data_IF_986982384914
#
_entry.id   IF_986982384914
#
_cell.length_a   1.000
_cell.length_b   1.000
_cell.length_c   1.000
_cell.angle_alpha   90.00
_cell.angle_beta   90.00
_cell.angle_gamma   90.00
#
_symmetry.space_group_name_H-M   'P 1'
#
loop_
_entity.id
_entity.type
_entity.pdbx_description
1 polymer ?
#
# COMPACT_ATOMS: atom_id res chain seq x y z
N UNK A 1 -18.76 4.42 -7.79
CA UNK A 1 -17.29 4.28 -7.90
C UNK A 1 -16.64 3.33 -7.43
N UNK A 2 -15.86 2.39 -8.25
CA UNK A 2 -15.33 0.79 -7.13
C UNK A 2 -13.67 1.54 -7.49
N UNK A 3 -13.07 1.48 -6.26
CA UNK A 3 -11.54 1.70 -6.23
C UNK A 3 -11.00 0.18 -6.12
N UNK A 4 -10.78 -0.54 -7.08
CA UNK A 4 -9.57 -2.08 -7.05
C UNK A 4 -8.28 -1.55 -6.85
N UNK A 5 -7.93 -2.47 -5.80
CA UNK A 5 -6.49 -2.17 -5.97
C UNK A 5 -5.77 -3.51 -5.62
N UNK A 6 -4.73 -3.53 -6.36
CA UNK A 6 -3.87 -5.30 -6.85
C UNK A 6 -2.40 -4.99 -7.33
N UNK A 7 -1.36 -5.90 -6.55
CA UNK A 7 -0.42 -5.56 -6.94
C UNK A 7 -0.24 -6.39 -8.20
N UNK A 8 -0.84 -7.61 -8.53
CA UNK A 8 -0.11 -8.22 -9.78
C UNK A 8 -1.52 -7.83 -10.97
N UNK A 9 -2.47 -7.21 -10.62
CA UNK A 9 -3.27 -7.31 -11.35
C UNK A 9 -4.12 -8.65 -11.79
N UNK A 10 -4.01 -9.56 -10.92
CA UNK A 10 -4.20 -11.15 -11.83
C UNK A 10 -4.82 -11.88 -10.74
N UNK A 11 -5.61 -10.77 -9.66
CA UNK A 11 -6.34 -11.85 -8.45
C UNK A 11 -7.67 -12.01 -8.62
N UNK A 12 -8.31 -13.37 -9.08
CA UNK A 12 -9.32 -13.58 -9.79
C UNK A 12 -10.30 -13.08 -9.07
N UNK A 13 -10.45 -13.07 -7.61
CA UNK A 13 -11.69 -12.18 -6.46
C UNK A 13 -11.33 -11.03 -6.92
N UNK A 14 -10.66 -9.71 -7.23
CA UNK A 14 -10.57 -8.78 -7.42
C UNK A 14 -11.35 -8.28 -9.09
N UNK A 15 -10.96 -9.75 -10.12
CA UNK A 15 -11.23 -9.30 -11.31
C UNK A 15 -13.06 -9.56 -11.14
N UNK A 16 -13.18 -10.64 -10.34
CA UNK A 16 -14.50 -11.21 -10.16
C UNK A 16 -15.62 -10.04 -9.96
N UNK A 17 -14.81 -9.19 -8.49
CA UNK A 17 -15.46 -7.89 -7.93
C UNK A 17 -15.67 -6.91 -9.09
N UNK A 18 -14.78 -6.70 -9.60
CA UNK A 18 -14.83 -5.57 -10.80
C UNK A 18 -15.70 -6.01 -11.82
N UNK A 19 -15.79 -6.78 -12.55
CA UNK A 19 -16.89 -7.62 -13.25
C UNK A 19 -18.29 -7.13 -12.93
N UNK A 20 -18.79 -7.58 -11.75
CA UNK A 20 -20.01 -7.65 -11.15
C UNK A 20 -20.05 -6.35 -11.09
N UNK A 21 -19.45 -5.13 -10.35
CA UNK A 21 -19.80 -3.93 -10.04
C UNK A 21 -20.04 -2.48 -11.10
N UNK A 22 -19.14 -3.42 -12.22
CA UNK A 22 -19.71 -2.63 -13.98
C UNK A 22 -20.46 -3.70 -14.39
N UNK A 23 -20.92 -4.74 -14.58
CA UNK A 23 -22.31 -5.27 -14.41
C UNK A 23 -23.55 -4.33 -14.14
N UNK A 24 -23.34 -3.68 -12.53
CA UNK A 24 -24.14 -2.91 -12.16
C UNK A 24 -24.16 -1.97 -12.36
N UNK A 25 -23.40 -1.21 -13.48
CA UNK A 25 -22.90 0.33 -13.82
C UNK A 25 -22.08 1.17 -12.98
N UNK A 26 -21.12 0.55 -11.97
CA UNK A 26 -20.33 1.24 -11.73
C UNK A 26 -18.65 1.51 -12.22
N UNK A 27 -18.27 2.62 -12.28
CA UNK A 27 -17.06 3.58 -12.70
C UNK A 27 -16.34 2.98 -11.97
N UNK A 28 -14.96 2.40 -12.51
CA UNK A 28 -14.07 1.67 -11.97
C UNK A 28 -12.62 2.56 -11.86
N UNK A 29 -12.11 2.86 -10.87
CA UNK A 29 -10.87 3.02 -10.76
C UNK A 29 -9.82 2.01 -10.42
N UNK A 30 -8.83 1.65 -11.13
CA UNK A 30 -7.87 0.38 -10.81
C UNK A 30 -5.96 0.92 -9.91
N UNK A 31 -5.61 0.17 -9.61
CA UNK A 31 -4.56 1.07 -8.77
C UNK A 31 -3.97 -0.53 -8.99
N UNK A 32 -2.81 -0.54 -9.84
CA UNK A 32 -1.82 -2.01 -10.15
C UNK A 32 -0.61 -1.51 -10.73
N UNK A 33 0.51 -2.03 -9.92
CA UNK A 33 1.68 -2.04 -10.04
C UNK A 33 2.26 -2.57 -12.12
N UNK A 34 1.13 -3.68 -11.88
CA UNK A 34 1.90 -4.50 -13.43
C UNK A 34 0.93 -4.14 -14.42
N UNK A 35 2.04 -3.67 -15.09
CA UNK A 35 1.16 -2.45 -16.94
C UNK A 35 0.50 -3.86 -17.84
N UNK A 36 -0.73 -3.66 -18.21
CA UNK A 36 -1.36 -4.69 -19.21
C UNK A 36 -2.11 -5.16 -18.15
N UNK A 37 -2.03 -5.89 -17.10
CA UNK A 37 -2.50 -6.75 -16.30
C UNK A 37 -3.96 -6.90 -16.56
N UNK A 38 -4.93 -8.12 -16.47
CA UNK A 38 -6.13 -8.42 -16.28
C UNK A 38 -6.84 -6.74 -15.64
N UNK A 39 -6.80 -6.54 -14.40
CA UNK A 39 -7.54 -5.70 -13.56
C UNK A 39 -6.91 -4.19 -14.39
N UNK A 40 -6.02 -4.06 -14.34
CA UNK A 40 -5.80 -2.65 -15.36
C UNK A 40 -6.78 -2.68 -16.96
N UNK A 41 -7.00 -3.38 -17.77
CA UNK A 41 -7.36 -4.10 -18.64
C UNK A 41 -8.93 -3.32 -18.41
N UNK A 42 -9.26 -3.92 -17.13
CA UNK A 42 -10.90 -3.71 -16.85
C UNK A 42 -11.54 -2.72 -16.21
N UNK A 43 -10.50 -2.15 -16.11
CA UNK A 43 -10.47 -0.28 -15.03
C UNK A 43 -11.10 0.64 -16.24
N UNK A 44 -11.89 1.22 -15.49
CA UNK A 44 -12.17 2.54 -16.51
C UNK A 44 -11.24 3.87 -16.77
N UNK A 45 -10.65 3.44 -15.15
CA UNK A 45 -9.24 4.54 -15.34
C UNK A 45 -8.14 3.83 -14.62
N UNK A 46 -7.12 3.98 -14.88
CA UNK A 46 -5.92 3.02 -13.91
C UNK A 46 -5.10 4.25 -13.44
N UNK A 47 -4.41 3.96 -12.37
CA UNK A 47 -3.57 4.40 -11.91
C UNK A 47 -2.42 3.37 -11.56
N UNK A 48 -0.92 3.77 -11.94
CA UNK A 48 0.33 2.39 -11.68
C UNK A 48 0.68 3.10 -10.15
N UNK A 49 1.26 2.04 -9.18
CA UNK A 49 2.21 2.26 -8.84
C UNK A 49 3.58 2.46 -9.04
N UNK A 50 4.62 1.90 -9.99
CA UNK A 50 5.70 1.91 -10.27
C UNK A 50 6.73 1.63 -9.07
N UNK A 51 5.99 0.46 -8.62
CA UNK A 51 7.07 -0.18 -7.46
C UNK A 51 8.13 -0.96 -8.22
N UNK A 52 8.12 -1.30 -9.14
CA UNK A 52 8.79 -2.31 -10.11
C UNK A 52 8.84 -3.63 -10.04
N UNK A 53 9.36 -4.86 -10.22
CA UNK A 53 9.44 -6.01 -9.74
C UNK A 53 8.92 -6.14 -8.41
N UNK A 54 8.18 -6.87 -8.07
CA UNK A 54 7.66 -7.67 -6.76
C UNK A 54 8.22 -9.50 -6.98
N UNK A 55 9.62 -9.19 -6.02
CA UNK A 55 9.72 -10.65 -5.97
C UNK A 55 9.16 -11.96 -4.70
N UNK A 56 8.77 -10.77 -3.44
CA UNK A 56 8.38 -11.32 -2.19
C UNK A 56 6.94 -11.80 -2.24
N UNK A 57 6.88 -12.78 -1.45
CA UNK A 57 5.40 -13.27 -1.58
C UNK A 57 4.13 -11.87 -0.77
N UNK A 58 5.29 -11.89 0.62
CA UNK A 58 4.68 -10.19 1.30
C UNK A 58 5.24 -9.19 0.76
N UNK A 59 4.30 -8.92 -0.13
CA UNK A 59 4.30 -7.70 -0.77
C UNK A 59 4.86 -6.50 0.51
N UNK A 60 6.32 -6.32 0.60
CA UNK A 60 6.80 -5.38 0.90
C UNK A 60 6.51 -3.46 0.01
N UNK A 61 7.22 -3.64 -0.11
CA UNK A 61 7.05 -2.07 -1.42
C UNK A 61 6.29 -1.74 -2.12
N UNK A 62 5.44 -3.03 -2.56
CA UNK A 62 4.36 -3.13 -3.61
C UNK A 62 2.80 -2.22 -2.36
N UNK A 63 3.04 -2.94 -1.22
CA UNK A 63 2.36 -2.17 -0.35
C UNK A 63 2.12 -1.06 0.09
N UNK A 64 3.51 -0.16 0.21
CA UNK A 64 3.71 0.95 0.65
C UNK A 64 3.52 1.67 -0.65
N UNK A 65 3.83 1.65 -1.74
CA UNK A 65 3.11 2.02 -2.75
C UNK A 65 2.39 2.42 -3.45
N UNK A 66 1.36 1.51 -2.75
CA UNK A 66 0.05 1.50 -3.10
C UNK A 66 -0.61 2.68 -1.95
N UNK A 67 0.08 2.39 -0.92
CA UNK A 67 -0.73 3.71 0.08
C UNK A 67 -0.11 5.29 -0.27
N UNK A 68 1.27 5.06 -1.05
CA UNK A 68 1.34 6.32 -1.15
C UNK A 68 0.34 7.07 -2.41
N UNK A 69 -0.09 5.99 -3.99
CA UNK A 69 -0.79 6.46 -4.28
C UNK A 69 -2.30 7.29 -4.01
N UNK A 70 -3.07 5.94 -2.88
CA UNK A 70 -3.72 6.07 -2.30
C UNK A 70 -3.89 7.58 -1.20
N UNK A 71 -2.90 8.41 -0.58
CA UNK A 71 -2.94 9.21 -0.15
C UNK A 71 -2.78 10.10 -1.40
N UNK A 72 -1.97 10.14 -2.58
CA UNK A 72 -1.94 11.02 -3.30
C UNK A 72 -3.49 11.11 -3.83
N UNK A 73 -4.21 10.21 -4.02
CA UNK A 73 -5.44 10.18 -4.35
C UNK A 73 -6.79 10.73 -3.95
N UNK A 74 -6.41 10.88 -2.30
CA UNK A 74 -7.03 11.57 -1.42
C UNK A 74 -7.03 13.20 -1.32
N UNK A 75 -5.70 13.53 -1.61
CA UNK A 75 -5.38 14.50 -1.45
C UNK A 75 -6.17 15.56 -2.49
N UNK A 76 -5.77 14.84 -4.01
CA UNK A 76 -6.50 15.25 -5.19
C UNK A 76 -7.45 15.72 -5.03
N UNK A 77 -8.61 14.40 -4.25
CA UNK A 77 -9.80 14.48 -4.80
C UNK A 77 -10.22 15.28 -3.57
N UNK A 78 -9.81 15.87 -1.93
CA UNK A 78 -10.09 16.63 -1.31
C UNK A 78 -10.04 18.30 -2.03
N UNK A 79 -8.47 18.10 -2.65
CA UNK A 79 -8.67 19.64 -3.44
C UNK A 79 -9.74 19.84 -4.59
N UNK A 80 -10.03 18.65 -5.07
CA UNK A 80 -11.51 19.06 -5.99
C UNK A 80 -12.49 19.44 -5.30
N UNK A 81 -12.99 18.69 -4.46
CA UNK A 81 -13.98 19.00 -3.67
C UNK A 81 -13.82 20.01 -2.92
N UNK A 82 -12.96 21.21 -2.99
CA UNK A 82 -12.68 22.15 -1.94
C UNK A 82 -12.49 21.90 -0.52
N UNK A 83 -12.33 21.07 -0.12
CA UNK A 83 -12.56 20.57 1.10
C UNK A 83 -10.90 20.98 1.91
N UNK A 84 -10.38 21.53 1.29
CA UNK A 84 -8.94 21.42 1.81
C UNK A 84 -8.74 23.07 1.89
N UNK A 85 -8.29 23.72 2.25
CA UNK A 85 -7.28 25.37 2.62
C UNK A 85 -5.70 25.19 1.41
N UNK A 86 -5.84 26.21 0.50
CA UNK A 86 -4.57 26.01 -0.85
C UNK A 86 -3.30 25.91 0.47
N UNK A 87 -3.34 26.69 1.48
CA UNK A 87 -1.71 26.54 2.22
C UNK A 87 -1.89 24.76 2.43
N UNK A 88 -3.15 23.86 3.31
CA UNK A 88 -3.13 22.39 3.39
C UNK A 88 -2.62 21.88 2.60
N UNK A 89 -2.94 22.16 1.45
CA UNK A 89 -2.87 21.16 -0.01
C UNK A 89 -1.59 21.19 -0.42
N UNK A 90 -0.78 22.30 -0.56
CA UNK A 90 0.28 22.41 -0.96
C UNK A 90 1.39 21.92 0.57
N UNK A 91 1.18 21.71 1.62
CA UNK A 91 1.64 21.15 2.85
C UNK A 91 1.50 19.25 2.55
N UNK A 92 0.57 18.92 2.29
CA UNK A 92 -0.01 17.66 1.65
C UNK A 92 0.79 16.74 1.00
N UNK A 93 1.13 17.98 -0.39
CA UNK A 93 1.42 17.60 -1.32
C UNK A 93 3.30 17.73 -1.24
N UNK A 94 3.79 18.54 -0.16
CA UNK A 94 5.25 17.99 -0.21
C UNK A 94 5.45 17.74 0.70
N UNK A 95 4.36 16.98 1.52
CA UNK A 95 4.70 15.59 2.39
C UNK A 95 4.95 14.51 1.83
N UNK A 96 4.24 14.42 0.72
CA UNK A 96 4.26 13.38 -0.53
C UNK A 96 5.42 12.89 -1.11
N UNK A 97 6.05 14.62 -1.37
CA UNK A 97 7.10 14.28 -2.44
C UNK A 97 8.34 14.05 -1.55
N UNK A 98 8.00 14.53 -0.01
CA UNK A 98 9.71 13.90 0.78
C UNK A 98 9.29 12.46 1.52
N UNK A 99 8.20 11.96 0.98
CA UNK A 99 8.34 10.30 1.30
C UNK A 99 9.49 9.50 0.53
N UNK A 100 9.86 9.53 -0.27
CA UNK A 100 11.36 8.76 -0.86
C UNK A 100 12.46 8.98 0.04
N UNK A 101 12.50 10.46 0.92
CA UNK A 101 13.70 10.90 1.65
C UNK A 101 13.38 10.14 3.30
N UNK A 102 12.22 10.41 3.56
CA UNK A 102 11.39 9.30 4.67
C UNK A 102 11.85 8.16 4.35
N UNK A 103 11.60 7.26 3.78
CA UNK A 103 11.97 6.07 3.37
C UNK A 103 13.39 5.36 3.87
N UNK A 104 13.69 6.55 3.12
CA UNK A 104 15.54 5.85 2.84
C UNK A 104 15.95 5.84 4.23
N UNK A 105 15.46 7.34 5.06
CA UNK A 105 15.91 6.97 6.36
C UNK A 105 15.44 5.99 7.52
N UNK A 106 14.21 5.44 7.25
CA UNK A 106 13.54 4.27 7.80
C UNK A 106 14.58 3.13 6.97
N UNK A 107 14.69 2.73 6.22
CA UNK A 107 15.61 1.63 5.77
C UNK A 107 17.12 2.22 6.53
N UNK A 108 18.01 3.09 6.49
CA UNK A 108 18.92 3.45 7.38
C UNK A 108 18.75 2.84 8.88
N UNK A 109 17.71 2.35 9.25
CA UNK A 109 17.73 1.96 10.67
C UNK A 109 17.94 0.65 10.90
N UNK A 110 17.98 0.02 9.69
CA UNK A 110 18.40 -1.77 9.24
C UNK A 110 18.71 -2.03 10.40
N UNK A 111 20.66 -1.80 10.96
CA UNK A 111 20.87 -2.22 11.30
C UNK A 111 20.77 -2.49 13.28
N UNK A 112 19.86 -1.50 13.80
CA UNK A 112 19.12 -1.35 14.82
C UNK A 112 17.98 -2.50 14.84
N UNK A 113 17.05 -2.43 13.68
CA UNK A 113 16.22 -3.41 13.89
C UNK A 113 16.57 -5.06 13.43
N UNK A 114 17.30 -5.03 12.93
CA UNK A 114 18.37 -6.50 13.05
C UNK A 114 18.53 -6.48 14.31
N UNK A 115 19.44 -5.44 15.18
CA UNK A 115 19.36 -5.73 16.61
C UNK A 115 18.57 -6.10 17.62
N UNK A 116 17.58 -5.77 17.52
CA UNK A 116 16.05 -6.41 17.86
C UNK A 116 15.40 -7.46 17.81
N UNK A 117 15.61 -7.76 15.96
CA UNK A 117 15.26 -9.11 15.45
C UNK A 117 15.90 -10.17 16.31
N UNK A 118 17.15 -10.11 16.51
CA UNK A 118 18.20 -11.14 16.88
C UNK A 118 17.98 -11.24 17.76
N UNK A 119 17.75 -10.02 19.17
CA UNK A 119 17.31 -10.41 20.63
C UNK A 119 16.04 -10.97 21.21
N UNK A 120 14.96 -10.56 19.97
CA UNK A 120 13.67 -11.07 20.34
C UNK A 120 12.96 -12.20 19.18
N UNK A 121 13.89 -12.69 18.09
CA UNK A 121 13.36 -13.71 17.68
C UNK A 121 13.04 -15.14 18.46
N UNK A 122 13.47 -15.71 19.70
CA UNK A 122 12.93 -16.91 20.42
C UNK A 122 11.72 -16.43 20.43
N UNK A 123 10.92 -14.90 20.85
CA UNK A 123 9.92 -15.32 21.37
C UNK A 123 8.34 -15.46 20.41
N UNK A 124 7.55 -16.38 21.19
CA UNK A 124 6.53 -16.92 20.84
C UNK A 124 5.13 -16.06 20.25
N UNK A 125 5.55 -15.21 20.63
CA UNK A 125 4.35 -14.03 20.17
C UNK A 125 4.96 -12.49 20.21
N UNK A 126 4.20 -12.07 19.43
CA UNK A 126 4.69 -10.69 19.03
C UNK A 126 3.21 -9.53 18.47
N UNK A 127 2.88 -8.72 19.55
CA UNK A 127 1.72 -7.56 19.42
C UNK A 127 2.02 -6.56 18.89
N UNK A 128 1.16 -6.53 17.70
CA UNK A 128 1.19 -4.50 17.30
C UNK A 128 -0.23 -3.87 18.00
N UNK A 129 0.59 -3.24 18.35
CA UNK A 129 -0.56 -2.05 19.04
C UNK A 129 -0.49 -0.73 18.44
N UNK A 130 -1.56 0.19 18.26
CA UNK A 130 -1.64 1.63 17.56
C UNK A 130 -2.75 2.02 18.20
N UNK A 131 -2.69 4.07 18.05
CA UNK A 131 -4.00 3.95 18.57
C UNK A 131 -4.10 5.31 16.92
N UNK A 132 -5.48 6.26 16.72
CA UNK A 132 -5.39 7.00 15.71
C UNK A 132 -4.96 6.06 14.65
N UNK A 133 -4.35 6.71 13.33
CA UNK A 133 -4.08 5.98 12.52
C UNK A 133 -2.87 5.24 12.42
N UNK A 134 -2.21 4.91 13.54
CA UNK A 134 -1.31 4.01 13.85
C UNK A 134 -2.47 2.65 14.10
N UNK A 135 -3.39 3.10 14.44
CA UNK A 135 -4.28 1.36 14.79
C UNK A 135 -4.30 0.65 13.42
N UNK A 136 -4.97 1.34 12.31
CA UNK A 136 -5.03 1.03 11.20
C UNK A 136 -3.61 -0.07 10.74
N UNK A 137 -2.60 0.76 10.90
CA UNK A 137 -0.94 0.12 10.29
C UNK A 137 -0.61 -0.98 11.22
N UNK A 138 -1.47 -0.94 12.39
CA UNK A 138 -1.07 -2.12 13.64
C UNK A 138 -1.84 -3.48 13.08
N UNK A 139 -2.95 -3.33 12.29
CA UNK A 139 -3.90 -4.00 11.75
C UNK A 139 -2.91 -4.74 10.60
N UNK A 140 -2.80 -4.03 9.70
CA UNK A 140 -1.86 -4.83 8.51
C UNK A 140 -0.99 -5.85 8.68
N UNK A 141 -0.68 -5.97 9.94
CA UNK A 141 -0.01 -7.20 10.06
C UNK A 141 -0.71 -9.09 10.07
N UNK A 142 -2.03 -8.26 10.86
CA UNK A 142 -2.83 -9.65 11.02
C UNK A 142 -3.41 -10.46 9.83
N UNK A 143 -3.46 -9.77 8.95
CA UNK A 143 -3.78 -10.67 7.56
C UNK A 143 -2.87 -11.51 6.99
N UNK A 144 -2.07 -11.48 7.18
CA UNK A 144 -0.88 -12.42 6.62
C UNK A 144 0.03 -13.33 8.22
N UNK A 145 -0.55 -14.69 8.02
CA UNK A 145 0.11 -15.31 9.20
C UNK A 145 2.28 -14.86 8.96
N UNK A 146 3.11 -14.11 9.18
CA UNK A 146 4.12 -13.90 9.37
C UNK A 146 4.86 -15.38 9.94
N UNK A 147 4.96 -16.33 8.97
CA UNK A 147 5.91 -17.22 9.10
C UNK A 147 6.97 -17.18 8.90
N UNK A 148 7.81 -16.35 9.46
CA UNK A 148 9.03 -16.14 9.35
C UNK A 148 9.72 -17.54 9.06
N UNK A 149 10.36 -18.12 8.51
CA UNK A 149 11.10 -19.57 8.73
C UNK A 149 12.72 -18.51 9.33
N UNK A 150 13.78 -19.08 10.11
CA UNK A 150 14.96 -18.74 10.59
C UNK A 150 16.01 -18.75 9.32
N UNK A 151 16.00 -19.28 8.43
CA UNK A 151 16.21 -18.77 6.73
C UNK A 151 16.05 -17.46 6.03
N UNK A 152 15.38 -17.19 6.25
CA UNK A 152 14.64 -15.96 5.85
C UNK A 152 15.44 -14.37 6.31
N UNK A 153 15.78 -15.10 7.88
CA UNK A 153 15.74 -13.70 8.61
C UNK A 153 17.97 -13.57 8.64
N UNK A 154 18.45 -14.27 7.93
CA UNK A 154 20.01 -14.23 7.46
C UNK A 154 19.91 -14.05 6.30
#
# INVERSE_FOLDING_TARGET
>A
LLIAVSQSGETADTIAAIRECKAHGARVLTIVNVVGSTVAKLGDYVMYTWAGPEIAVATTKGYTTQIAVLDLLAVWMANERRTLTAPRYAELVAGIADLPERTQRSIDLNPQVSYLAERYCGNSSLFFIGRNTAYAVALAPRGESLHWTQEEIT
#
